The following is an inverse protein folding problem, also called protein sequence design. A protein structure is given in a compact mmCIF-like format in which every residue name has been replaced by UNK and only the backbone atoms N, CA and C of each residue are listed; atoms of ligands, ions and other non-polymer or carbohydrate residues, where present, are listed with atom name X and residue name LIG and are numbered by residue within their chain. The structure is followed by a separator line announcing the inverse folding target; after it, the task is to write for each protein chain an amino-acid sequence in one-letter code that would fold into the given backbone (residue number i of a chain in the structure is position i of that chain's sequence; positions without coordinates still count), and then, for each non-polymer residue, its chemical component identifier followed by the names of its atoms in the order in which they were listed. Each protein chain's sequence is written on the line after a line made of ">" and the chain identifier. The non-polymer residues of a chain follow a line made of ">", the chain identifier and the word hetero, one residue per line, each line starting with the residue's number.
data_IF_099705590227
#
_entry.id   IF_099705590227
#
_cell.length_a   1.000
_cell.length_b   1.000
_cell.length_c   1.000
_cell.angle_alpha   90.00
_cell.angle_beta   90.00
_cell.angle_gamma   90.00
#
_symmetry.space_group_name_H-M   'P 1'
#
loop_
_entity.id
_entity.type
_entity.pdbx_description
1 polymer ?
#
# COMPACT_ATOMS: atom_id res chain seq x y z
N UNK A 1 9.55 -11.72 10.55
CA UNK A 1 8.50 -10.87 11.23
C UNK A 1 8.56 -9.52 10.15
N UNK A 2 7.32 -9.22 9.74
CA UNK A 2 7.28 -8.11 8.36
C UNK A 2 7.54 -6.81 8.88
N UNK A 3 8.31 -5.73 8.46
CA UNK A 3 8.69 -4.64 9.19
C UNK A 3 8.08 -3.24 8.99
N UNK A 4 7.26 -2.79 9.60
CA UNK A 4 5.77 -1.51 8.96
C UNK A 4 6.92 -0.50 8.42
N UNK A 5 7.33 -0.17 7.12
CA UNK A 5 7.43 0.98 6.69
C UNK A 5 6.89 2.42 6.59
N UNK A 6 5.26 2.14 6.11
CA UNK A 6 4.42 3.14 6.52
C UNK A 6 2.80 2.90 6.70
N UNK A 7 2.75 4.11 7.87
CA UNK A 7 1.09 3.62 8.56
C UNK A 7 0.45 5.36 8.36
N UNK A 8 -0.55 5.69 7.71
CA UNK A 8 -1.41 6.41 7.86
C UNK A 8 -2.81 6.25 7.69
N UNK A 9 -3.74 6.97 7.90
CA UNK A 9 -4.83 7.11 8.58
C UNK A 9 -5.73 8.18 7.77
N UNK A 10 -6.58 8.44 7.09
CA UNK A 10 -7.21 9.33 6.59
C UNK A 10 -8.44 8.97 6.61
N UNK A 11 -9.51 10.44 6.20
CA UNK A 11 -10.92 10.53 5.85
C UNK A 11 -11.20 11.21 4.70
N UNK A 12 -11.87 10.10 4.09
CA UNK A 12 -12.19 10.48 2.46
C UNK A 12 -13.74 10.99 2.44
N UNK A 13 -13.45 11.80 1.55
CA UNK A 13 -15.14 12.36 0.85
C UNK A 13 -15.79 11.70 -0.20
N UNK A 14 -15.43 10.31 -0.63
CA UNK A 14 -15.64 9.59 -1.45
C UNK A 14 -16.75 8.67 -0.69
N UNK A 15 -17.74 8.67 -1.58
CA UNK A 15 -18.79 7.39 -0.68
C UNK A 15 -18.24 6.44 -0.31
N UNK A 16 -19.05 5.71 0.72
CA UNK A 16 -18.64 4.05 0.88
C UNK A 16 -18.65 3.38 -0.26
N UNK A 17 -19.60 3.32 -1.15
CA UNK A 17 -20.06 2.59 -1.81
C UNK A 17 -18.79 3.03 -3.09
N UNK A 18 -18.09 3.88 -3.55
CA UNK A 18 -17.43 4.09 -4.46
C UNK A 18 -15.91 4.02 -4.32
N UNK A 19 -15.44 3.82 -2.85
CA UNK A 19 -14.55 4.02 -2.12
C UNK A 19 -13.51 2.39 -2.68
N UNK A 20 -14.23 1.42 -2.55
CA UNK A 20 -13.90 -0.31 -2.71
C UNK A 20 -13.78 -0.34 -4.17
N UNK A 21 -14.73 0.10 -5.15
CA UNK A 21 -14.17 -0.14 -6.50
C UNK A 21 -13.02 0.51 -7.09
N UNK A 22 -12.56 2.01 -6.66
CA UNK A 22 -11.62 2.68 -6.83
C UNK A 22 -10.22 1.82 -6.00
N UNK A 23 -10.40 1.58 -5.19
CA UNK A 23 -9.33 0.98 -4.21
C UNK A 23 -8.87 -0.52 -4.74
N UNK A 24 -9.65 -1.46 -5.17
CA UNK A 24 -9.34 -2.32 -6.54
C UNK A 24 -9.21 -2.02 -7.71
N UNK A 25 -9.48 -1.00 -8.20
CA UNK A 25 -9.05 -0.69 -9.58
C UNK A 25 -7.22 -0.21 -9.33
N UNK A 26 -6.99 0.80 -8.18
CA UNK A 26 -5.88 1.10 -7.86
C UNK A 26 -4.77 0.18 -7.54
N UNK A 27 -5.63 -1.35 -7.03
CA UNK A 27 -4.69 -2.35 -6.36
C UNK A 27 -3.55 -2.85 -7.91
N UNK A 28 -5.32 -3.40 -8.64
CA UNK A 28 -4.91 -3.88 -10.25
C UNK A 28 -4.00 -3.16 -10.71
N UNK A 29 -4.26 -1.57 -11.16
CA UNK A 29 -3.57 -0.80 -12.06
C UNK A 29 -1.61 -0.50 -11.18
N UNK A 30 -1.33 -1.02 -10.29
CA UNK A 30 -0.16 -1.29 -9.65
C UNK A 30 0.21 -2.71 -9.30
N UNK A 31 -0.27 -3.85 -10.28
CA UNK A 31 -0.12 -4.91 -9.89
C UNK A 31 -0.22 -5.67 -8.57
N UNK A 32 -0.41 -5.14 -7.35
CA UNK A 32 -1.15 -5.57 -5.92
C UNK A 32 -2.08 -6.62 -6.58
N UNK A 33 -1.43 -7.92 -6.12
CA UNK A 33 -2.50 -9.01 -5.85
C UNK A 33 -3.00 -9.10 -4.83
N UNK A 34 -4.61 -9.21 -4.64
CA UNK A 34 -5.23 -9.27 -3.44
C UNK A 34 -5.23 -10.68 -2.62
N UNK A 35 -4.73 -11.01 -1.50
CA UNK A 35 -4.80 -11.47 -0.88
C UNK A 35 -6.10 -11.96 0.14
N UNK A 36 -6.17 -10.98 0.28
CA UNK A 36 -7.36 -11.54 1.67
C UNK A 36 -8.43 -9.81 1.29
N UNK A 37 -9.70 -10.28 1.55
CA UNK A 37 -10.81 -9.46 1.13
C UNK A 37 -11.95 -9.45 1.96
N UNK A 38 -12.11 -8.48 3.17
CA UNK A 38 -13.60 -8.43 3.78
C UNK A 38 -14.44 -7.05 3.46
N UNK A 39 -15.43 -7.28 4.24
CA UNK A 39 -16.30 -6.36 4.26
C UNK A 39 -15.30 -4.55 4.77
N UNK A 40 -14.44 -4.57 5.18
CA UNK A 40 -13.64 -3.80 6.12
C UNK A 40 -12.50 -3.60 6.21
N UNK A 41 -11.93 -4.86 5.20
CA UNK A 41 -10.16 -4.72 4.87
C UNK A 41 -10.15 -5.67 3.28
N UNK A 42 -8.94 -4.52 2.96
CA UNK A 42 -8.71 -5.35 1.82
C UNK A 42 -7.11 -5.53 2.24
N UNK A 43 -6.70 -6.72 1.67
CA UNK A 43 -5.07 -6.73 2.14
C UNK A 43 -4.45 -7.36 0.90
N UNK A 44 -3.36 -6.82 0.10
CA UNK A 44 -2.56 -6.79 -1.08
C UNK A 44 -0.91 -7.13 -1.02
N UNK A 45 -0.39 -7.94 -1.56
CA UNK A 45 0.73 -8.35 -2.00
C UNK A 45 1.12 -8.32 -3.36
N UNK A 46 2.64 -7.04 -3.60
CA UNK A 46 3.48 -7.16 -4.23
C UNK A 46 4.65 -7.66 -4.57
N UNK A 47 5.38 -8.26 -5.45
CA UNK A 47 6.51 -8.96 -5.70
C UNK A 47 6.48 -10.28 -5.20
N UNK A 48 6.90 -11.26 -6.00
CA UNK A 48 7.13 -12.43 -5.45
C UNK A 48 8.94 -12.45 -4.56
N UNK A 49 8.61 -13.05 -3.74
CA UNK A 49 9.93 -13.35 -2.46
C UNK A 49 10.91 -14.48 -3.39
N UNK A 50 10.69 -15.13 -4.59
CA UNK A 50 11.28 -15.96 -4.71
C UNK A 50 11.96 -15.22 -5.99
N UNK A 51 11.32 -14.39 -6.96
CA UNK A 51 12.31 -13.54 -7.48
C UNK A 51 12.96 -12.78 -7.98
N UNK A 52 13.12 -11.91 -6.42
CA UNK A 52 14.16 -11.12 -6.27
C UNK A 52 15.60 -11.92 -5.81
N UNK A 53 15.56 -13.06 -5.08
CA UNK A 53 17.04 -13.73 -4.80
C UNK A 53 17.33 -14.45 -6.19
N UNK A 54 16.90 -15.12 -7.23
CA UNK A 54 17.23 -15.57 -8.28
C UNK A 54 18.05 -14.45 -9.15
N UNK A 55 17.52 -13.27 -9.65
CA UNK A 55 17.66 -12.47 -10.64
C UNK A 55 19.22 -11.79 -10.02
N UNK A 56 19.84 -11.60 -8.92
CA UNK A 56 20.37 -10.68 -8.35
C UNK A 56 20.06 -9.40 -7.99
N UNK A 57 20.09 -8.98 -6.67
CA UNK A 57 19.78 -7.78 -5.51
C UNK A 57 19.97 -6.88 -6.77
N UNK A 58 20.74 -6.87 -7.51
CA UNK A 58 21.42 -5.43 -8.52
C UNK A 58 20.78 -5.06 -9.62
N UNK A 59 19.62 -5.98 -10.25
CA UNK A 59 19.09 -5.45 -11.60
C UNK A 59 17.22 -5.47 -10.84
N UNK A 60 16.64 -5.74 -9.69
CA UNK A 60 15.44 -5.97 -9.05
C UNK A 60 15.13 -4.30 -9.04
N UNK A 61 14.08 -4.15 -9.93
CA UNK A 61 13.55 -2.35 -9.72
C UNK A 61 12.86 -2.57 -8.60
N UNK A 62 12.88 -1.18 -7.50
CA UNK A 62 12.13 -1.33 -6.29
C UNK A 62 10.51 -1.91 -6.05
N UNK A 63 9.91 -1.36 -7.61
CA UNK A 63 8.54 -1.85 -7.76
C UNK A 63 8.28 -3.24 -7.49
N UNK A 64 9.37 -4.27 -8.13
CA UNK A 64 9.24 -6.12 -7.79
C UNK A 64 9.87 -6.21 -6.64
N UNK A 65 9.86 -5.51 -5.35
CA UNK A 65 10.32 -5.88 -3.88
C UNK A 65 8.87 -6.45 -3.67
N UNK A 66 9.33 -7.54 -2.53
CA UNK A 66 8.01 -7.92 -1.76
C UNK A 66 7.61 -6.88 -0.85
N UNK A 67 6.40 -6.78 -0.71
CA UNK A 67 5.55 -5.75 -0.08
C UNK A 67 3.58 -5.89 0.19
N UNK A 68 3.34 -5.85 1.46
CA UNK A 68 2.63 -5.94 1.86
C UNK A 68 1.58 -4.55 1.97
N UNK A 69 0.14 -4.39 1.28
CA UNK A 69 -0.57 -3.41 1.45
C UNK A 69 -1.81 -3.63 2.22
N UNK A 70 -2.52 -3.32 3.36
CA UNK A 70 -3.02 -3.83 4.64
C UNK A 70 -3.90 -2.15 4.30
N UNK A 71 -5.04 -1.87 3.47
CA UNK A 71 -6.30 -1.35 3.91
C UNK A 71 -7.20 -1.91 4.72
N UNK A 72 -7.62 -0.80 5.76
CA UNK A 72 -8.64 -1.05 6.14
C UNK A 72 -9.87 -0.03 6.78
N UNK A 73 -10.95 0.25 6.37
CA UNK A 73 -12.11 0.67 6.12
C UNK A 73 -13.57 0.64 7.26
N UNK A 74 -13.01 1.97 7.72
CA UNK A 74 -14.11 2.05 8.79
C UNK A 74 -14.98 3.17 8.61
N UNK A 75 -16.06 2.88 8.64
CA UNK A 75 -17.47 4.10 8.53
C UNK A 75 -17.75 5.30 9.73
N UNK A 76 -17.08 6.34 9.42
CA UNK A 76 -17.78 7.42 10.23
C UNK A 76 -18.47 8.56 9.98
N UNK A 77 -19.04 8.88 11.19
CA UNK A 77 -19.86 10.52 10.87
C UNK A 77 -19.45 11.25 9.61
N UNK A 78 -17.90 11.44 9.68
CA UNK A 78 -18.04 12.13 8.76
C UNK A 78 -16.94 11.67 7.60
N UNK A 79 -17.57 10.35 6.91
CA UNK A 79 -17.06 9.82 5.85
C UNK A 79 -16.52 8.55 5.98
N UNK A 80 -15.48 8.14 4.85
CA UNK A 80 -14.93 6.98 5.10
C UNK A 80 -13.80 6.85 5.29
N UNK A 81 -12.93 6.23 6.53
CA UNK A 81 -11.82 6.70 7.13
C UNK A 81 -10.74 5.05 6.61
N UNK A 82 -9.88 5.63 6.09
CA UNK A 82 -9.01 4.62 5.80
C UNK A 82 -7.82 4.48 6.72
N UNK A 83 -7.38 3.77 7.16
CA UNK A 83 -5.86 3.19 7.53
C UNK A 83 -5.44 2.00 6.88
N UNK A 84 -4.18 2.77 6.20
CA UNK A 84 -2.92 2.31 5.10
C UNK A 84 -1.63 2.04 5.78
N UNK A 85 -1.92 0.62 5.82
CA UNK A 85 -0.51 0.00 6.65
C UNK A 85 0.01 -0.78 5.02
N UNK A 86 1.69 -0.43 5.25
CA UNK A 86 2.66 -0.44 4.04
C UNK A 86 3.78 -1.12 5.11
N UNK A 87 3.58 -2.72 4.40
CA UNK A 87 5.03 -3.21 5.22
C UNK A 87 5.96 -4.03 3.97
N UNK A 88 7.22 -4.25 4.63
CA UNK A 88 8.47 -5.05 3.99
C UNK A 88 7.84 -6.47 4.35
N UNK A 89 7.85 -6.85 3.14
CA UNK A 89 8.16 -8.41 3.25
C UNK A 89 9.36 -8.87 2.96
N UNK A 90 10.38 -8.06 2.63
CA UNK A 90 11.89 -8.51 2.10
C UNK A 90 12.71 -9.08 3.06
N UNK A 91 13.16 -10.39 2.69
CA UNK A 91 13.75 -10.89 4.37
C UNK A 91 15.21 -10.51 4.38
N UNK A 92 15.54 -10.01 3.22
CA UNK A 92 17.37 -9.21 3.23
C UNK A 92 17.84 -8.90 4.23
N UNK A 93 19.14 -8.81 5.26
CA UNK A 93 20.15 -7.43 5.26
C UNK A 93 20.11 -6.68 4.42
N UNK A 94 20.21 -7.10 3.12
CA UNK A 94 20.93 -6.37 2.07
C UNK A 94 20.34 -4.58 1.99
N UNK A 95 18.73 -4.59 2.03
CA UNK A 95 18.00 -3.76 2.56
C UNK A 95 18.82 -2.24 2.89
N UNK A 96 19.22 -2.59 3.78
CA UNK A 96 19.94 -1.20 4.86
C UNK A 96 20.32 -0.03 3.59
N UNK A 97 21.71 -0.58 2.87
CA UNK A 97 22.09 0.26 1.77
C UNK A 97 20.76 0.60 0.34
N UNK A 98 19.62 0.38 0.70
CA UNK A 98 18.23 0.46 -0.65
C UNK A 98 17.02 1.01 0.23
N UNK A 99 17.54 1.20 1.64
CA UNK A 99 16.25 1.45 2.46
C UNK A 99 15.30 2.71 1.97
N UNK A 100 16.50 3.88 1.56
CA UNK A 100 15.81 5.01 1.04
C UNK A 100 15.30 5.09 0.11
N UNK A 101 15.72 4.44 -0.80
CA UNK A 101 15.04 4.11 -2.24
C UNK A 101 13.24 3.46 -2.54
N UNK A 102 13.53 2.09 -1.38
CA UNK A 102 12.54 1.69 -1.09
C UNK A 102 11.49 2.11 -0.29
N UNK A 103 11.81 2.91 0.90
CA UNK A 103 10.62 4.33 1.48
C UNK A 103 10.36 5.17 0.99
N UNK A 104 10.81 5.60 -0.56
CA UNK A 104 10.21 6.60 -1.25
C UNK A 104 9.38 6.14 -1.88
N UNK A 105 9.38 4.68 -2.49
CA UNK A 105 8.48 4.02 -3.06
C UNK A 105 6.89 3.90 -2.42
N UNK A 106 7.29 3.33 -0.92
CA UNK A 106 6.14 3.65 -0.10
C UNK A 106 5.73 4.81 -0.29
N UNK A 107 6.45 6.04 -0.27
CA UNK A 107 6.07 7.38 0.04
C UNK A 107 5.57 7.83 -1.18
N UNK A 108 5.44 7.32 -2.06
CA UNK A 108 5.01 7.68 -3.55
C UNK A 108 3.16 6.50 -3.96
N UNK A 109 3.60 5.78 -3.58
CA UNK A 109 2.51 4.62 -3.54
C UNK A 109 1.35 4.98 -2.63
N UNK A 110 1.79 5.39 -1.02
CA UNK A 110 0.60 6.24 -0.39
C UNK A 110 0.51 7.53 -1.05
N UNK A 111 1.05 8.47 -1.57
CA UNK A 111 0.60 9.46 -2.36
C UNK A 111 -0.28 9.34 -3.50
N UNK A 112 0.20 8.56 -4.42
CA UNK A 112 -0.80 7.80 -4.94
C UNK A 112 -2.17 7.24 -5.32
N UNK A 113 -2.23 6.35 -3.74
CA UNK A 113 -3.48 6.24 -3.09
C UNK A 113 -4.49 7.16 -2.71
N UNK A 114 -3.33 7.91 -1.89
CA UNK A 114 -3.90 9.59 -1.44
C UNK A 114 -4.56 10.39 -2.87
N UNK A 115 -3.78 10.02 -4.38
CA UNK A 115 -4.38 11.30 -5.26
C UNK A 115 -5.59 10.35 -5.96
N UNK A 116 -6.17 8.97 -5.56
CA UNK A 116 -6.93 8.50 -6.09
C UNK A 116 -8.51 8.65 -4.91
N UNK A 117 -8.08 8.79 -3.50
CA UNK A 117 -8.72 8.47 -2.46
C UNK A 117 -8.33 9.25 -1.65
N UNK A 118 -8.87 10.95 -2.24
CA UNK A 118 -7.96 12.12 -1.30
C UNK A 118 -9.00 12.22 0.18
N UNK A 119 -7.87 12.79 1.15
CA UNK A 119 -8.24 13.05 2.67
C UNK A 119 -9.36 14.22 2.00
N UNK A 120 -10.42 14.35 3.07
CA UNK A 120 -11.35 15.13 3.43
C UNK A 120 -10.32 16.62 3.23
N UNK A 121 -10.53 17.52 2.56
CA UNK A 121 -9.81 19.00 2.92
C UNK A 121 -10.64 19.00 4.39
N UNK A 122 -9.73 19.44 5.27
CA UNK A 122 -10.22 20.47 6.20
C UNK A 122 -10.31 21.53 5.90
N UNK A 123 -12.17 22.34 5.44
CA UNK A 123 -11.86 23.16 5.54
C UNK A 123 -11.69 24.16 6.95
N UNK A 124 -10.50 24.95 6.38
CA UNK A 124 -9.60 25.92 7.80
C UNK A 124 -10.39 27.01 7.79
#
# INVERSE_FOLDING_TARGET
>A
MAQVELDNTWITHIPPHDVRPKLEAFLRRYHIRIKHQDENQITGTHGLPLAANVLGSRLVKPGMWPKQITIRLEQTPAGMQLHVKLEDLSTSHMLARRRERYYSYFVWLMNALKAELPPAKYYR
#
